data_IF_907305020589
#
_entry.id   IF_907305020589
#
_cell.length_a   1.000
_cell.length_b   1.000
_cell.length_c   1.000
_cell.angle_alpha   90.00
_cell.angle_beta   90.00
_cell.angle_gamma   90.00
#
_symmetry.space_group_name_H-M   'P 1'
#
loop_
_entity.id
_entity.type
_entity.pdbx_description
1 polymer ?
#
# COMPACT_ATOMS: atom_id res chain seq x y z
N UNK A 1 -3.43 10.09 -16.78
CA UNK A 1 -3.74 9.59 -17.77
C UNK A 1 -2.84 8.89 -17.81
N UNK A 2 -2.45 7.44 -18.05
CA UNK A 2 -1.00 6.44 -18.11
C UNK A 2 -0.88 6.98 -20.07
N UNK A 3 -1.76 7.33 -20.87
CA UNK A 3 -0.99 7.38 -22.06
C UNK A 3 -0.58 8.40 -22.48
N UNK A 4 0.79 7.73 -22.93
CA UNK A 4 2.09 9.07 -23.53
C UNK A 4 1.69 10.44 -23.94
N UNK A 5 0.47 10.45 -24.35
CA UNK A 5 0.91 11.37 -25.48
C UNK A 5 -0.38 12.64 -23.96
N UNK A 6 -0.43 12.02 -22.94
CA UNK A 6 -0.94 12.80 -21.53
C UNK A 6 -0.10 13.08 -20.66
N UNK A 7 1.00 12.13 -21.08
CA UNK A 7 1.85 12.18 -19.65
C UNK A 7 2.78 13.95 -19.31
N UNK A 8 3.12 14.23 -18.66
CA UNK A 8 3.24 15.69 -17.85
C UNK A 8 4.82 15.81 -17.93
N UNK A 9 5.34 14.57 -17.95
CA UNK A 9 7.37 13.88 -17.69
C UNK A 9 7.70 13.52 -18.36
N UNK A 10 6.85 12.82 -19.57
CA UNK A 10 7.51 11.30 -20.52
C UNK A 10 6.81 11.84 -21.94
N UNK A 11 7.57 12.73 -23.24
CA UNK A 11 7.71 12.40 -24.31
C UNK A 11 8.28 11.67 -25.21
N UNK A 12 8.01 10.22 -25.45
CA UNK A 12 8.83 9.24 -25.99
C UNK A 12 8.92 9.57 -27.66
N UNK A 13 9.98 9.57 -27.98
CA UNK A 13 10.30 9.97 -29.82
C UNK A 13 10.78 8.14 -30.11
N UNK A 14 9.95 7.68 -30.69
CA UNK A 14 10.07 6.13 -30.55
C UNK A 14 10.02 5.80 -31.85
N UNK A 15 11.87 5.19 -31.70
CA UNK A 15 12.63 4.59 -33.32
C UNK A 15 12.25 3.58 -33.46
N UNK A 16 11.13 3.18 -34.25
CA UNK A 16 11.29 1.88 -34.81
C UNK A 16 11.92 1.30 -35.90
N UNK A 17 12.52 0.27 -35.14
CA UNK A 17 14.09 -0.75 -35.57
C UNK A 17 13.14 -1.64 -36.38
N UNK A 18 12.87 -1.83 -37.58
CA UNK A 18 12.13 -2.03 -39.32
C UNK A 18 13.00 -3.63 -39.24
N UNK A 19 12.62 -4.38 -37.96
CA UNK A 19 12.94 -6.07 -38.68
C UNK A 19 12.02 -6.03 -38.74
N UNK A 20 11.22 -6.09 -40.17
CA UNK A 20 10.07 -6.81 -41.05
C UNK A 20 9.72 -8.56 -40.17
N UNK A 21 8.69 -8.55 -39.36
CA UNK A 21 8.53 -9.82 -38.79
C UNK A 21 8.30 -9.38 -37.07
N UNK A 22 9.00 -8.50 -36.36
CA UNK A 22 8.12 -8.43 -35.28
C UNK A 22 7.26 -7.26 -34.82
N UNK A 23 6.06 -7.48 -34.84
CA UNK A 23 4.62 -6.57 -34.87
C UNK A 23 5.38 -5.63 -32.90
N UNK A 24 4.91 -4.72 -32.78
CA UNK A 24 4.82 -4.17 -31.59
C UNK A 24 3.98 -5.25 -30.75
N UNK A 25 4.79 -5.42 -29.61
CA UNK A 25 3.63 -6.88 -28.63
C UNK A 25 2.61 -5.96 -27.72
N UNK A 26 1.65 -6.15 -28.20
CA UNK A 26 0.32 -5.27 -27.44
C UNK A 26 0.12 -6.23 -26.45
N UNK A 27 0.00 -5.25 -24.89
CA UNK A 27 -0.46 -6.44 -23.98
C UNK A 27 -1.44 -5.75 -23.23
N UNK A 28 -2.91 -6.12 -22.95
CA UNK A 28 -3.10 -5.82 -21.63
C UNK A 28 -3.26 -5.89 -20.38
N UNK A 29 -3.21 -5.22 -19.13
CA UNK A 29 -3.36 -5.09 -18.05
C UNK A 29 -4.69 -5.02 -17.72
N UNK A 30 -4.95 -5.48 -16.35
CA UNK A 30 -6.29 -5.43 -15.55
C UNK A 30 -5.43 -5.38 -13.97
N UNK A 31 -5.75 -4.40 -12.98
CA UNK A 31 -5.13 -4.43 -11.95
C UNK A 31 -6.26 -3.83 -11.29
N UNK A 32 -6.89 -4.36 -10.27
CA UNK A 32 -7.83 -3.36 -9.03
C UNK A 32 -9.12 -2.86 -9.86
N UNK A 33 -9.07 -1.88 -10.25
CA UNK A 33 -10.37 -1.21 -10.79
C UNK A 33 -9.85 -0.36 -12.53
N UNK A 34 -8.89 -0.48 -12.57
CA UNK A 34 -8.13 -0.26 -14.38
C UNK A 34 -7.98 -1.33 -15.23
N UNK A 35 -7.65 -0.79 -16.33
CA UNK A 35 -7.04 -1.69 -17.49
C UNK A 35 -6.32 -0.68 -18.42
N UNK A 36 -5.18 -1.00 -18.85
CA UNK A 36 -4.40 -0.40 -20.00
C UNK A 36 -4.14 -1.58 -21.00
N UNK A 37 -4.61 -0.86 -22.37
CA UNK A 37 -3.57 -1.39 -23.20
C UNK A 37 -2.28 -1.35 -23.75
N UNK A 38 -0.82 -1.58 -24.11
CA UNK A 38 0.06 -1.31 -24.38
C UNK A 38 1.02 -1.51 -24.93
N UNK A 39 2.24 -1.31 -25.43
CA UNK A 39 3.44 -1.64 -26.07
C UNK A 39 4.49 -1.94 -25.52
N UNK A 40 5.34 -2.58 -25.16
CA UNK A 40 6.31 -3.35 -24.77
C UNK A 40 7.36 -2.43 -25.28
N UNK A 41 8.28 -1.24 -24.67
CA UNK A 41 9.26 -0.50 -24.97
C UNK A 41 10.78 -0.90 -24.26
N UNK A 42 11.58 -0.43 -24.90
CA UNK A 42 12.51 -0.49 -23.89
C UNK A 42 13.90 1.08 -23.84
N UNK A 43 14.03 1.20 -22.76
CA UNK A 43 14.55 2.60 -22.64
C UNK A 43 16.19 2.27 -21.68
N UNK A 44 16.49 3.75 -20.89
CA UNK A 44 17.00 3.85 -19.77
C UNK A 44 16.47 4.54 -19.00
N UNK A 45 16.12 4.11 -17.93
CA UNK A 45 15.65 4.51 -16.65
C UNK A 45 16.34 4.75 -15.80
N UNK A 46 15.98 6.16 -14.99
CA UNK A 46 17.11 6.47 -13.71
C UNK A 46 15.95 6.34 -12.77
N UNK A 47 16.31 5.80 -11.91
CA UNK A 47 15.72 5.51 -10.67
C UNK A 47 16.66 5.54 -9.17
N UNK A 48 16.24 6.24 -8.28
CA UNK A 48 17.04 6.17 -7.18
C UNK A 48 18.54 6.41 -7.38
N UNK A 49 18.83 7.42 -8.12
CA UNK A 49 20.32 8.06 -8.77
C UNK A 49 21.01 7.25 -9.21
N UNK A 50 20.52 5.52 -9.93
CA UNK A 50 21.22 4.78 -10.89
C UNK A 50 20.31 4.65 -12.00
N UNK A 51 21.30 4.29 -13.58
CA UNK A 51 20.90 4.17 -14.17
C UNK A 51 20.29 3.24 -14.79
N UNK A 52 19.48 2.53 -15.19
CA UNK A 52 19.18 0.80 -15.95
C UNK A 52 19.15 0.60 -17.24
N UNK A 53 20.34 0.73 -18.26
CA UNK A 53 19.86 1.05 -19.89
C UNK A 53 19.21 -0.35 -19.88
N UNK A 54 18.40 0.07 -21.04
CA UNK A 54 17.21 -0.85 -22.01
C UNK A 54 16.45 -1.70 -20.66
N UNK A 55 16.17 -0.73 -20.05
CA UNK A 55 14.84 -1.58 -19.17
C UNK A 55 13.75 -1.45 -19.96
N UNK A 56 12.99 -2.95 -20.06
CA UNK A 56 11.49 -2.93 -20.40
C UNK A 56 10.63 -1.92 -19.51
N UNK A 57 9.97 -1.50 -20.22
CA UNK A 57 8.60 -1.19 -19.18
C UNK A 57 7.03 -0.71 -20.30
N UNK A 58 6.08 -0.85 -20.14
CA UNK A 58 4.72 -0.95 -20.76
C UNK A 58 4.46 0.44 -21.23
N UNK A 59 4.39 1.04 -22.73
CA UNK A 59 3.99 2.30 -22.54
C UNK A 59 2.40 2.12 -23.51
N UNK A 60 1.51 2.99 -22.18
CA UNK A 60 0.21 2.74 -22.12
C UNK A 60 -0.32 3.18 -23.71
N UNK A 61 -0.90 2.97 -24.36
CA UNK A 61 -1.66 3.95 -25.71
C UNK A 61 -3.07 3.80 -25.31
N UNK A 62 -3.75 2.77 -24.28
CA UNK A 62 -5.43 2.93 -24.15
C UNK A 62 -5.59 3.16 -22.72
N UNK A 63 -6.41 3.40 -22.29
CA UNK A 63 -6.99 3.11 -20.88
C UNK A 63 -8.51 3.27 -20.82
N UNK A 64 -8.99 2.52 -19.39
CA UNK A 64 -10.30 2.27 -19.27
C UNK A 64 -10.45 1.99 -17.77
N UNK A 65 -11.48 3.00 -17.30
CA UNK A 65 -12.10 2.62 -15.61
C UNK A 65 -10.74 3.18 -14.67
N UNK A 66 -10.57 4.33 -15.37
CA UNK A 66 -9.38 5.05 -14.33
C UNK A 66 -10.00 6.36 -14.03
N UNK A 67 -9.57 6.60 -12.83
CA UNK A 67 -9.79 8.12 -12.14
C UNK A 67 -9.34 9.22 -13.10
N UNK A 68 -10.69 10.29 -13.14
CA UNK A 68 -9.85 11.13 -14.31
C UNK A 68 -9.36 12.29 -13.46
N UNK A 69 -8.50 11.69 -12.55
CA UNK A 69 -7.58 12.94 -12.03
C UNK A 69 -6.55 12.34 -11.01
N UNK A 70 -5.07 12.10 -11.63
CA UNK A 70 -4.70 11.69 -10.50
C UNK A 70 -3.33 12.64 -10.91
N UNK A 71 -2.53 13.20 -9.62
CA UNK A 71 -0.84 14.03 -9.94
C UNK A 71 -0.20 12.79 -10.29
N UNK A 72 -0.25 11.67 -10.69
CA UNK A 72 0.91 11.53 -11.42
C UNK A 72 1.00 10.51 -12.89
N UNK A 73 1.87 10.26 -13.28
CA UNK A 73 1.86 9.84 -15.36
C UNK A 73 2.00 8.71 -15.20
N UNK A 74 2.24 7.43 -14.20
CA UNK A 74 3.05 6.05 -14.30
C UNK A 74 2.70 5.45 -13.17
N UNK A 75 2.95 4.05 -13.38
CA UNK A 75 2.78 3.46 -12.37
C UNK A 75 4.29 2.57 -12.53
N UNK A 76 4.98 2.32 -10.76
CA UNK A 76 6.00 1.54 -11.46
C UNK A 76 5.58 0.58 -10.33
N UNK A 77 5.77 -1.05 -10.57
CA UNK A 77 5.32 -2.20 -10.21
C UNK A 77 6.39 -2.84 -9.14
N UNK A 78 6.34 -3.05 -7.65
CA UNK A 78 7.13 -3.34 -6.82
C UNK A 78 6.64 -4.56 -6.15
N UNK A 79 5.77 -5.31 -7.40
CA UNK A 79 5.54 -6.50 -6.00
C UNK A 79 6.37 -7.47 -6.96
N UNK A 80 6.48 -8.72 -6.25
CA UNK A 80 7.38 -9.22 -7.29
C UNK A 80 7.68 -9.96 -8.22
N UNK A 81 8.89 -9.70 -8.74
CA UNK A 81 8.85 -10.00 -10.55
C UNK A 81 8.23 -11.20 -11.29
N UNK A 82 7.22 -11.60 -11.94
CA UNK A 82 6.47 -12.68 -12.43
C UNK A 82 6.41 -13.09 -13.81
N UNK A 83 7.05 -14.57 -14.29
CA UNK A 83 6.71 -14.83 -15.26
C UNK A 83 5.71 -15.14 -15.91
N UNK A 84 4.51 -13.88 -15.96
CA UNK A 84 3.45 -14.07 -16.80
C UNK A 84 3.15 -14.13 -18.05
N UNK A 85 2.88 -14.40 -18.71
CA UNK A 85 2.57 -14.00 -20.22
C UNK A 85 2.07 -12.48 -20.94
N UNK A 86 1.31 -12.07 -19.56
CA UNK A 86 1.41 -10.57 -19.86
C UNK A 86 2.54 -9.94 -19.72
N UNK A 87 3.76 -10.37 -19.36
CA UNK A 87 4.68 -9.57 -19.19
C UNK A 87 5.94 -10.71 -20.04
N UNK A 88 5.66 -11.67 -20.34
CA UNK A 88 7.21 -12.37 -21.61
C UNK A 88 7.84 -11.32 -22.38
N UNK A 89 9.02 -11.69 -22.32
CA UNK A 89 9.71 -10.88 -23.17
C UNK A 89 10.15 -9.56 -22.81
N UNK A 90 9.51 -9.24 -21.33
CA UNK A 90 9.60 -8.12 -20.45
C UNK A 90 11.12 -7.92 -20.13
N UNK A 91 12.08 -9.06 -19.91
CA UNK A 91 13.14 -9.16 -19.53
C UNK A 91 13.19 -8.66 -18.39
N UNK A 92 13.97 -8.71 -17.47
CA UNK A 92 14.27 -8.54 -15.62
C UNK A 92 13.41 -7.12 -15.05
N UNK A 93 12.98 -7.31 -14.29
CA UNK A 93 12.10 -6.26 -13.28
C UNK A 93 13.15 -5.31 -13.43
N UNK A 94 13.15 -3.67 -13.03
CA UNK A 94 13.43 -2.65 -12.43
C UNK A 94 14.11 -2.97 -11.60
N UNK A 95 13.74 -3.47 -10.22
CA UNK A 95 14.73 -3.89 -9.23
C UNK A 95 15.89 -5.10 -8.99
N UNK A 96 15.32 -6.15 -10.00
CA UNK A 96 16.27 -6.58 -10.37
C UNK A 96 17.70 -6.25 -11.36
N UNK A 97 17.25 -4.64 -12.23
CA UNK A 97 18.38 -3.69 -12.69
C UNK A 97 19.25 -3.15 -11.75
N UNK A 98 18.64 -3.00 -10.55
CA UNK A 98 19.33 -2.06 -9.79
C UNK A 98 20.24 -3.28 -8.51
N UNK A 99 19.76 -3.97 -8.89
CA UNK A 99 20.84 -5.15 -7.87
C UNK A 99 21.61 -5.27 -8.94
N UNK A 100 21.86 -5.67 -10.02
CA UNK A 100 22.98 -5.91 -10.87
C UNK A 100 23.77 -5.04 -11.05
N UNK A 101 23.71 -3.51 -10.76
CA UNK A 101 24.03 -2.38 -10.07
C UNK A 101 24.84 -2.24 -8.75
N UNK A 102 24.55 -2.86 -8.05
CA UNK A 102 24.97 -3.12 -6.54
C UNK A 102 24.68 -2.31 -6.02
N UNK A 103 22.76 -1.92 -6.09
CA UNK A 103 21.86 -1.63 -5.68
C UNK A 103 21.14 -2.45 -5.21
N UNK A 104 20.79 -2.82 -3.36
CA UNK A 104 19.74 -4.35 -2.57
C UNK A 104 18.71 -4.34 -3.00
N UNK A 105 17.79 -4.80 -3.70
CA UNK A 105 16.65 -4.59 -3.86
C UNK A 105 15.29 -4.36 -2.69
N UNK A 106 16.19 -3.63 -1.89
CA UNK A 106 15.49 -3.20 -0.87
C UNK A 106 14.39 -1.95 -0.60
N UNK A 107 13.24 -1.89 -0.96
CA UNK A 107 12.53 -0.56 -0.96
C UNK A 107 11.95 -0.20 0.52
N UNK A 108 12.16 0.93 0.76
CA UNK A 108 11.56 1.45 2.43
C UNK A 108 10.63 3.22 2.02
N UNK A 109 9.55 2.50 2.44
CA UNK A 109 8.70 3.57 2.57
C UNK A 109 8.26 4.31 3.76
N UNK A 110 9.00 5.36 3.75
CA UNK A 110 9.16 6.14 5.29
C UNK A 110 7.71 7.26 5.24
N UNK A 111 6.93 7.46 6.04
CA UNK A 111 6.13 8.62 6.18
C UNK A 111 6.64 9.58 6.67
N UNK A 112 6.44 10.64 6.57
CA UNK A 112 6.64 11.78 7.19
C UNK A 112 5.99 11.93 8.46
N UNK A 113 6.53 12.30 9.73
CA UNK A 113 5.82 12.31 11.03
C UNK A 113 4.80 13.07 10.81
N UNK A 114 4.62 13.96 10.30
CA UNK A 114 3.23 14.59 9.86
C UNK A 114 2.26 14.32 9.29
N UNK A 115 2.55 13.01 8.66
CA UNK A 115 1.56 12.00 7.72
C UNK A 115 0.83 11.96 6.92
N UNK A 116 1.74 13.83 5.68
CA UNK A 116 1.18 13.76 4.62
C UNK A 116 1.78 13.72 3.32
N UNK A 117 2.95 13.33 3.41
CA UNK A 117 4.35 13.19 3.06
C UNK A 117 4.95 11.36 3.19
N UNK A 118 5.85 10.87 2.44
CA UNK A 118 6.83 10.43 2.58
C UNK A 118 7.84 10.39 1.73
N UNK A 119 8.78 9.43 1.44
CA UNK A 119 10.34 8.98 1.17
C UNK A 119 10.15 7.49 0.55
N UNK A 120 10.95 7.38 -0.21
CA UNK A 120 11.03 6.11 -0.75
C UNK A 120 12.34 5.99 -1.32
N UNK A 121 13.30 5.07 0.30
CA UNK A 121 14.38 5.21 -0.16
C UNK A 121 14.74 3.65 -0.56
N UNK A 122 15.97 3.76 -1.19
CA UNK A 122 16.07 2.10 -1.78
C UNK A 122 17.58 2.07 -1.19
N UNK A 123 17.92 0.29 -1.73
CA UNK A 123 19.16 -0.38 -0.09
C UNK A 123 19.18 -0.68 0.70
N UNK A 124 20.02 -1.25 1.03
CA UNK A 124 19.87 -2.32 2.39
C UNK A 124 19.93 -1.23 3.45
N UNK A 125 19.74 -1.47 4.89
CA UNK A 125 19.84 -0.25 5.83
C UNK A 125 19.43 0.76 5.33
N UNK A 126 18.56 1.17 4.82
CA UNK A 126 18.00 2.60 4.12
C UNK A 126 17.24 3.25 5.40
N UNK A 127 16.70 2.40 5.72
CA UNK A 127 15.40 2.62 6.83
C UNK A 127 16.13 3.12 7.91
N UNK A 128 17.23 2.93 8.24
CA UNK A 128 18.24 2.63 9.86
C UNK A 128 17.66 4.65 10.32
N UNK A 129 17.80 5.10 9.52
CA UNK A 129 18.06 6.52 10.26
C UNK A 129 16.75 7.20 10.57
N UNK A 130 15.56 6.33 10.12
CA UNK A 130 14.00 6.51 10.38
C UNK A 130 13.19 5.94 11.18
N UNK A 131 13.70 4.38 11.94
CA UNK A 131 13.07 3.77 12.64
C UNK A 131 13.34 4.27 14.24
N UNK A 132 12.71 4.23 15.17
CA UNK A 132 13.08 4.22 16.32
C UNK A 132 13.22 3.18 17.25
N UNK A 133 12.87 2.08 16.70
CA UNK A 133 13.19 0.40 17.35
C UNK A 133 13.60 -0.75 16.17
N UNK A 134 13.66 -1.35 16.91
CA UNK A 134 13.64 -2.91 15.84
C UNK A 134 12.40 -2.92 14.73
N UNK A 135 12.80 -3.51 13.92
CA UNK A 135 12.08 -3.99 12.59
C UNK A 135 11.42 -5.58 12.77
N UNK A 136 10.00 -5.49 12.60
CA UNK A 136 9.46 -6.62 12.61
C UNK A 136 9.28 -7.27 11.88
N UNK A 137 9.87 -8.32 11.14
CA UNK A 137 9.90 -8.82 9.97
C UNK A 137 9.01 -10.05 9.80
N UNK A 138 8.42 -10.20 8.83
CA UNK A 138 7.18 -10.95 8.69
C UNK A 138 7.43 -11.61 7.29
N UNK A 139 7.67 -12.77 7.07
CA UNK A 139 8.28 -13.44 5.56
C UNK A 139 6.70 -13.91 5.12
N UNK A 140 6.77 -13.06 3.32
CA UNK A 140 5.70 -13.19 2.29
C UNK A 140 5.59 -14.82 2.46
N UNK A 141 3.63 -15.16 2.26
CA UNK A 141 3.59 -16.19 2.09
C UNK A 141 2.91 -16.41 0.76
N UNK A 142 3.31 -15.32 -0.13
CA UNK A 142 3.45 -15.25 -1.74
C UNK A 142 4.11 -14.42 -2.15
N UNK A 143 4.21 -15.56 -3.14
CA UNK A 143 5.55 -14.88 -4.07
C UNK A 143 5.28 -14.36 -5.28
N UNK A 144 3.70 -13.54 -5.51
CA UNK A 144 3.24 -12.91 -6.05
C UNK A 144 2.88 -11.17 -5.82
N UNK A 145 2.26 -11.32 -4.45
CA UNK A 145 1.75 -10.05 -4.05
C UNK A 145 2.53 -10.20 -2.39
N UNK A 146 3.04 -8.83 -1.44
CA UNK A 146 3.69 -9.13 -0.35
C UNK A 146 2.35 -9.17 0.66
N UNK A 147 2.33 -10.54 0.83
CA UNK A 147 1.04 -10.96 1.65
C UNK A 147 1.58 -11.69 2.61
N UNK A 148 1.38 -11.67 4.26
CA UNK A 148 1.93 -12.10 5.23
C UNK A 148 0.27 -12.23 6.14
N UNK A 149 0.89 -13.45 7.36
CA UNK A 149 -0.31 -13.71 7.94
C UNK A 149 0.11 -13.06 9.54
N UNK A 150 -0.95 -12.31 9.69
CA UNK A 150 -1.21 -11.55 10.83
C UNK A 150 -2.45 -11.27 12.05
N UNK A 151 -2.89 -10.59 12.47
CA UNK A 151 -3.86 -10.55 13.02
C UNK A 151 -4.33 -9.18 13.23
N UNK A 152 -5.88 -9.28 13.50
CA UNK A 152 -6.56 -7.47 13.61
C UNK A 152 -7.16 -7.91 14.79
N UNK A 153 -7.65 -6.37 15.43
CA UNK A 153 -8.70 -7.03 16.76
C UNK A 153 -8.65 -5.26 16.56
N UNK A 154 -10.24 -4.96 16.80
CA UNK A 154 -10.71 -3.54 17.21
C UNK A 154 -11.69 -4.15 18.56
N UNK A 155 -12.64 -5.35 18.61
CA UNK A 155 -12.69 -6.04 19.53
C UNK A 155 -12.50 -7.21 20.31
N UNK A 156 -12.10 -8.10 19.51
CA UNK A 156 -11.88 -9.50 19.43
C UNK A 156 -10.27 -9.56 18.66
N UNK A 157 -9.49 -10.10 18.75
CA UNK A 157 -8.50 -10.99 18.06
C UNK A 157 -8.81 -11.93 17.16
N UNK A 158 -8.47 -11.82 16.10
CA UNK A 158 -9.11 -12.84 14.87
C UNK A 158 -7.46 -12.65 13.82
N UNK A 159 -7.37 -13.86 13.46
CA UNK A 159 -6.10 -14.26 12.63
C UNK A 159 -6.62 -13.49 11.14
N UNK A 160 -5.96 -13.26 10.56
CA UNK A 160 -6.03 -12.22 9.35
C UNK A 160 -4.77 -12.07 8.03
N UNK A 161 -5.20 -12.86 6.91
CA UNK A 161 -3.89 -12.64 5.88
C UNK A 161 -4.25 -11.00 5.27
N UNK A 162 -3.19 -10.25 5.75
CA UNK A 162 -2.64 -8.88 4.47
C UNK A 162 -1.98 -9.11 3.89
N UNK A 163 -2.55 -7.99 2.75
CA UNK A 163 -1.43 -7.98 1.33
C UNK A 163 -0.99 -6.11 1.74
N UNK A 164 0.46 -5.74 1.61
CA UNK A 164 0.69 -4.82 1.85
C UNK A 164 1.11 -3.95 0.64
N UNK A 165 0.12 -3.28 0.53
CA UNK A 165 0.17 -2.36 -1.19
C UNK A 165 0.22 -1.28 -1.08
N UNK A 166 1.48 -0.17 -1.66
CA UNK A 166 1.28 1.13 -1.84
C UNK A 166 0.60 1.46 -3.16
N UNK A 167 -0.12 0.50 -3.98
CA UNK A 167 -0.95 1.13 -4.48
C UNK A 167 -2.68 1.64 -4.39
N UNK A 168 -2.87 1.12 -3.19
CA UNK A 168 -4.29 1.41 -2.51
C UNK A 168 -4.28 2.47 -1.45
N UNK A 169 -5.24 3.36 -2.00
CA UNK A 169 -5.45 4.29 -0.75
C UNK A 169 -6.18 4.20 0.45
N UNK A 170 -7.10 3.26 0.60
CA UNK A 170 -7.81 2.63 1.97
C UNK A 170 -7.39 1.47 2.29
N UNK A 171 -7.66 1.10 3.90
CA UNK A 171 -7.78 -0.26 4.18
C UNK A 171 -8.68 -0.88 3.63
N UNK A 172 -8.98 -1.64 2.83
CA UNK A 172 -9.94 -2.54 1.69
C UNK A 172 -10.28 -4.03 2.56
N UNK A 173 -11.18 -4.58 2.87
CA UNK A 173 -11.25 -5.59 3.68
C UNK A 173 -12.85 -6.61 3.13
N UNK A 174 -13.22 -7.49 3.16
CA UNK A 174 -13.99 -8.12 3.00
C UNK A 174 -15.69 -7.91 3.38
N UNK A 175 -16.74 -8.03 2.33
CA UNK A 175 -17.75 -6.88 2.58
C UNK A 175 -18.45 -7.63 4.42
N UNK A 176 -17.66 -8.68 4.67
CA UNK A 176 -18.26 -9.19 6.33
C UNK A 176 -17.38 -8.37 7.54
N UNK A 177 -16.13 -8.44 7.18
CA UNK A 177 -15.43 -7.87 7.75
C UNK A 177 -15.50 -6.11 7.92
N UNK A 178 -15.72 -5.53 6.56
CA UNK A 178 -15.95 -4.16 6.85
C UNK A 178 -17.60 -4.14 8.07
N UNK A 179 -18.64 -4.60 7.49
CA UNK A 179 -19.82 -4.25 8.38
C UNK A 179 -19.28 -4.66 9.62
N UNK A 180 -18.48 -5.34 10.41
CA UNK A 180 -17.77 -6.07 11.43
C UNK A 180 -17.13 -4.73 11.79
N UNK A 181 -16.15 -4.65 11.15
CA UNK A 181 -15.47 -2.83 11.37
C UNK A 181 -16.13 -2.03 11.58
N UNK A 182 -16.85 -1.31 10.85
CA UNK A 182 -17.85 0.04 10.51
C UNK A 182 -18.28 -0.23 12.34
N UNK A 183 -19.01 -1.26 12.29
CA UNK A 183 -20.04 -1.59 14.06
C UNK A 183 -19.49 -1.66 15.29
N UNK A 184 -17.95 -1.62 14.60
CA UNK A 184 -17.29 -1.99 16.19
C UNK A 184 -16.81 -0.78 16.47
N UNK A 185 -15.79 0.10 15.61
CA UNK A 185 -15.38 1.01 15.37
C UNK A 185 -16.45 2.85 15.56
N UNK A 186 -17.83 2.30 15.00
CA UNK A 186 -18.81 3.02 15.68
C UNK A 186 -19.73 3.07 16.50
N UNK A 187 -19.18 2.64 17.56
CA UNK A 187 -20.09 2.21 19.00
C UNK A 187 -20.13 3.56 19.60
N UNK A 188 -21.40 4.17 19.98
CA UNK A 188 -22.08 5.27 20.88
C UNK A 188 -22.06 6.40 19.49
N UNK A 189 -21.75 6.07 18.29
CA UNK A 189 -21.68 7.37 17.52
C UNK A 189 -22.81 7.17 16.92
N UNK A 190 -23.37 8.55 16.27
CA UNK A 190 -24.39 8.39 14.97
C UNK A 190 -23.28 8.51 13.69
N UNK A 191 -23.46 7.49 12.88
CA UNK A 191 -22.53 7.27 11.37
C UNK A 191 -24.01 6.75 10.42
N UNK A 192 -23.49 7.15 9.58
CA UNK A 192 -24.44 6.92 8.49
C UNK A 192 -23.66 5.99 7.23
N UNK A 193 -23.91 4.98 6.65
CA UNK A 193 -24.18 4.32 5.75
C UNK A 193 -24.17 4.93 4.77
N UNK A 194 -23.17 4.49 3.65
CA UNK A 194 -23.54 5.02 2.11
C UNK A 194 -24.83 3.56 1.36
N UNK A 195 -25.24 4.40 0.44
CA UNK A 195 -26.30 3.27 -0.41
C UNK A 195 -25.61 2.21 -0.81
N UNK A 196 -24.49 1.82 -1.20
CA UNK A 196 -23.64 0.65 -1.16
C UNK A 196 -22.79 -0.12 -0.36
N UNK A 197 -23.25 0.47 0.86
CA UNK A 197 -22.65 -0.41 1.99
C UNK A 197 -21.00 -0.50 2.10
N UNK A 198 -20.24 0.06 1.44
CA UNK A 198 -19.07 -0.10 1.47
C UNK A 198 -18.43 1.84 2.04
N UNK A 199 -19.32 2.08 2.57
CA UNK A 199 -18.24 3.67 2.92
C UNK A 199 -19.14 4.07 4.31
N UNK A 200 -18.38 4.73 5.58
CA UNK A 200 -18.88 5.24 6.84
C UNK A 200 -18.87 6.39 7.31
N UNK A 201 -19.87 7.51 6.93
CA UNK A 201 -19.63 8.66 7.27
C UNK A 201 -20.03 8.93 9.05
N UNK A 202 -19.76 9.45 10.03
CA UNK A 202 -19.91 9.60 11.31
C UNK A 202 -19.48 11.10 11.78
N UNK A 203 -20.18 11.86 12.49
CA UNK A 203 -19.89 13.17 13.24
C UNK A 203 -18.49 13.02 13.62
N UNK A 204 -18.01 14.17 13.04
CA UNK A 204 -16.53 14.57 13.83
C UNK A 204 -16.26 14.87 15.44
N UNK A 205 -17.42 15.13 15.84
CA UNK A 205 -17.20 15.73 17.09
C UNK A 205 -17.20 14.80 17.83
N UNK A 206 -16.84 13.88 17.67
CA UNK A 206 -16.61 12.85 18.84
C UNK A 206 -15.92 11.34 18.57
N UNK A 207 -15.17 11.63 17.52
CA UNK A 207 -14.34 10.47 16.73
C UNK A 207 -13.31 10.07 17.57
N UNK A 208 -13.12 11.08 19.03
CA UNK A 208 -11.67 10.57 19.87
C UNK A 208 -12.06 9.40 20.66
N UNK A 209 -13.42 9.26 20.99
CA UNK A 209 -13.74 8.41 21.84
C UNK A 209 -14.17 7.07 21.27
N UNK A 210 -14.19 6.93 20.31
CA UNK A 210 -14.24 5.63 19.14
C UNK A 210 -12.94 4.33 19.47
N UNK A 211 -13.41 3.67 19.74
CA UNK A 211 -11.96 1.96 19.78
C UNK A 211 -11.19 2.01 18.35
N UNK A 212 -10.18 1.81 19.00
CA UNK A 212 -8.89 1.57 18.19
C UNK A 212 -8.71 0.57 17.30
N UNK A 213 -8.45 0.44 16.10
CA UNK A 213 -7.96 -0.96 15.05
C UNK A 213 -6.47 -0.98 16.11
N UNK A 214 -6.50 -2.59 16.11
CA UNK A 214 -5.42 -3.05 16.15
C UNK A 214 -4.28 -3.86 15.24
N UNK A 215 -3.63 -3.60 14.43
CA UNK A 215 -2.44 -4.50 13.30
C UNK A 215 -1.63 -5.57 14.20
N UNK A 216 -1.65 -6.83 14.48
CA UNK A 216 -0.69 -7.19 15.02
C UNK A 216 0.39 -8.38 14.15
N UNK A 217 1.42 -8.15 14.23
CA UNK A 217 3.03 -8.60 13.26
C UNK A 217 3.82 -9.31 14.39
N UNK A 218 3.63 -10.51 14.23
CA UNK A 218 4.31 -11.62 15.20
C UNK A 218 3.75 -10.29 16.80
N UNK A 219 5.20 -10.50 17.33
CA UNK A 219 4.88 -9.74 18.64
C UNK A 219 4.89 -8.50 19.07
N UNK A 220 4.66 -7.93 17.49
CA UNK A 220 4.59 -6.47 17.58
C UNK A 220 2.87 -6.02 17.48
N UNK A 221 2.52 -4.56 17.83
CA UNK A 221 1.29 -3.83 17.80
C UNK A 221 0.57 -3.08 17.78
N UNK A 222 0.46 -2.33 16.27
CA UNK A 222 0.18 -1.42 16.29
C UNK A 222 -1.21 -0.65 16.00
N UNK A 223 -1.17 0.43 16.78
CA UNK A 223 -2.53 1.33 17.00
C UNK A 223 -3.32 2.25 16.30
N UNK A 224 -4.48 1.92 15.63
CA UNK A 224 -4.84 3.11 14.88
C UNK A 224 -6.05 3.47 15.26
N UNK A 225 -5.59 4.65 16.47
CA UNK A 225 -7.15 5.45 16.54
C UNK A 225 -7.78 6.01 15.48
N UNK A 226 -8.91 7.08 16.14
CA UNK A 226 -9.97 7.89 15.39
C UNK A 226 -9.46 8.43 14.55
N UNK A 227 -8.37 9.15 14.85
CA UNK A 227 -7.72 10.26 13.96
C UNK A 227 -6.42 9.64 12.86
N UNK A 228 -6.28 8.18 13.26
CA UNK A 228 -6.05 7.68 11.74
C UNK A 228 -6.66 6.95 10.45
N UNK A 229 -7.92 6.55 11.51
CA UNK A 229 -8.84 5.98 10.55
C UNK A 229 -10.36 7.02 10.14
N UNK A 230 -10.11 7.85 10.47
CA UNK A 230 -11.17 8.99 9.92
C UNK A 230 -10.78 10.45 9.27
N UNK A 231 -11.00 10.60 8.19
CA UNK A 231 -10.54 12.09 7.88
C UNK A 231 -12.24 13.09 7.54
N UNK A 232 -11.65 14.16 7.88
CA UNK A 232 -12.88 15.33 7.21
C UNK A 232 -13.29 15.35 5.99
N UNK A 233 -14.34 15.11 5.32
CA UNK A 233 -15.39 15.13 4.35
C UNK A 233 -14.88 17.04 3.67
N UNK A 234 -14.84 18.08 4.36
CA UNK A 234 -15.08 18.97 4.14
C UNK A 234 -16.47 19.61 3.92
N UNK A 235 -17.62 18.72 4.10
CA UNK A 235 -18.79 18.53 4.00
C UNK A 235 -19.22 18.52 5.24
N UNK A 236 -21.17 19.16 5.35
CA UNK A 236 -21.53 18.51 6.50
C UNK A 236 -22.33 17.27 6.36
N UNK A 237 -22.44 16.44 7.36
CA UNK A 237 -23.65 14.92 7.38
C UNK A 237 -24.57 15.68 6.63
N UNK A 238 -25.39 14.89 5.92
CA UNK A 238 -26.89 15.06 5.35
C UNK A 238 -27.88 14.28 6.10
N UNK A 239 -29.06 14.49 5.89
CA UNK A 239 -29.76 13.54 6.56
C UNK A 239 -30.07 13.04 8.64
N UNK A 240 -30.34 14.59 8.72
CA UNK A 240 -30.60 14.72 10.15
C UNK A 240 -29.00 14.92 11.21
N UNK A 241 -28.33 15.26 10.96
CA UNK A 241 -26.95 15.56 11.60
C UNK A 241 -26.70 17.04 12.08
N UNK A 242 -27.90 17.80 12.05
CA UNK A 242 -27.79 19.25 12.10
C UNK A 242 -26.91 20.46 11.34
N UNK A 243 -26.06 19.60 10.64
CA UNK A 243 -25.19 20.43 9.55
C UNK A 243 -23.95 20.16 10.22
N UNK A 244 -23.44 19.13 10.98
CA UNK A 244 -22.59 18.76 11.53
C UNK A 244 -21.28 18.31 10.22
N UNK A 245 -19.78 18.44 10.90
CA UNK A 245 -18.95 18.38 9.80
C UNK A 245 -18.74 16.38 9.70
N UNK A 246 -18.95 15.96 8.59
CA UNK A 246 -19.08 14.64 8.36
C UNK A 246 -17.46 13.98 8.10
N UNK A 247 -16.90 13.11 9.25
CA UNK A 247 -15.62 12.52 8.67
C UNK A 247 -16.42 11.22 8.20
N UNK A 248 -15.31 10.97 7.28
CA UNK A 248 -14.93 9.48 6.67
C UNK A 248 -14.14 8.41 7.48
N UNK A 249 -14.60 6.83 7.25
CA UNK A 249 -13.73 6.01 7.47
C UNK A 249 -13.09 5.83 6.61
N UNK A 250 -11.61 5.72 6.55
CA UNK A 250 -10.06 5.36 5.39
C UNK A 250 -10.74 3.81 5.51
N UNK A 251 -11.65 3.27 5.53
CA UNK A 251 -11.58 1.87 5.13
C UNK A 251 -12.87 1.61 4.06
N UNK A 252 -12.75 0.67 3.50
CA UNK A 252 -13.75 0.28 2.40
C UNK A 252 -13.71 -1.12 2.21
N UNK A 253 -15.19 -1.43 1.56
CA UNK A 253 -14.85 -3.11 1.22
C UNK A 253 -14.10 -3.38 -0.73
N UNK A 254 -13.35 -4.24 -0.20
CA UNK A 254 -12.38 -4.63 -1.90
C UNK A 254 -13.30 -4.88 -2.78
N UNK A 255 -12.72 -4.15 -4.05
CA UNK A 255 -13.40 -4.68 -5.15
C UNK A 255 -13.43 -5.90 -5.79
N UNK A 256 -12.43 -6.96 -5.19
CA UNK A 256 -11.89 -7.68 -5.68
C UNK A 256 -12.31 -8.99 -4.82
N UNK A 257 -13.11 -10.07 -4.94
CA UNK A 257 -13.78 -11.06 -4.10
C UNK A 257 -12.74 -11.59 -3.42
N UNK A 258 -11.76 -11.37 -2.30
CA UNK A 258 -11.07 -11.94 -1.65
C UNK A 258 -11.39 -11.83 -0.11
N UNK A 259 -10.29 -12.57 0.56
CA UNK A 259 -10.65 -11.96 1.74
C UNK A 259 -9.67 -11.83 2.41
N UNK A 260 -8.72 -11.43 2.26
CA UNK A 260 -7.57 -10.60 2.41
C UNK A 260 -7.61 -9.12 2.59
N UNK A 261 -7.04 -8.36 3.51
CA UNK A 261 -7.08 -7.37 4.19
C UNK A 261 -6.05 -6.53 2.96
N UNK A 262 -6.35 -5.58 2.48
CA UNK A 262 -5.23 -4.53 2.08
C UNK A 262 -4.72 -3.76 2.81
N UNK A 263 -3.66 -3.06 3.32
CA UNK A 263 -3.03 -1.75 3.80
C UNK A 263 -2.43 -1.61 2.79
N UNK A 264 -3.53 -0.67 2.49
CA UNK A 264 -3.30 0.77 1.72
C UNK A 264 -2.33 2.09 2.37
N UNK A 265 -2.79 2.76 2.15
CA UNK A 265 -1.69 4.33 2.44
C UNK A 265 -1.95 4.46 3.69
N UNK A 266 -3.55 4.25 4.22
CA UNK A 266 -3.57 4.91 5.92
C UNK A 266 -2.56 3.66 6.36
N UNK A 267 -2.61 2.93 6.21
CA UNK A 267 -1.20 2.30 7.07
C UNK A 267 0.23 2.70 6.72
N UNK A 268 0.26 3.10 5.56
CA UNK A 268 1.75 3.19 5.27
C UNK A 268 1.98 4.98 5.55
N UNK A 269 0.79 5.72 5.72
CA UNK A 269 1.12 6.71 6.18
C UNK A 269 1.86 7.04 7.99
N UNK A 270 1.42 5.90 8.78
CA UNK A 270 2.29 6.11 9.82
C UNK A 270 3.66 4.94 9.96
N UNK A 271 3.39 4.27 9.24
CA UNK A 271 4.28 2.74 9.72
C UNK A 271 5.52 2.55 8.67
N UNK A 272 6.04 2.62 9.40
CA UNK A 272 7.74 2.77 8.22
C UNK A 272 7.40 1.46 7.77
N UNK A 273 7.54 1.22 6.82
CA UNK A 273 7.30 -0.37 5.87
C UNK A 273 8.57 -0.76 5.21
N UNK A 274 9.24 -1.95 4.94
CA UNK A 274 10.34 -2.09 4.17
C UNK A 274 9.92 -3.67 3.53
N UNK A 275 10.35 -3.18 2.26
CA UNK A 275 9.88 -4.79 1.53
C UNK A 275 11.84 -4.92 1.02
N UNK A 276 11.74 -6.30 1.51
CA UNK A 276 13.15 -7.47 0.70
C UNK A 276 13.11 -8.31 -0.36
N UNK A 277 12.62 -7.78 -1.75
CA UNK A 277 12.54 -8.52 -1.93
C UNK A 277 13.42 -9.62 -2.26
N UNK A 278 14.46 -9.77 -1.73
CA UNK A 278 16.01 -10.97 -2.15
C UNK A 278 15.40 -11.77 -0.55
N UNK A 279 14.79 -11.12 0.25
CA UNK A 279 14.10 -12.39 1.18
C UNK A 279 13.17 -12.61 1.53
N UNK A 280 12.48 -12.12 0.25
CA UNK A 280 10.81 -12.28 0.68
C UNK A 280 9.94 -12.38 1.68
N UNK A 281 10.89 -10.85 2.48
CA UNK A 281 9.63 -10.61 3.88
C UNK A 281 9.81 -8.89 3.78
N UNK A 282 8.31 -8.74 4.42
CA UNK A 282 7.93 -6.76 4.81
C UNK A 282 8.32 -6.78 5.93
N UNK A 283 9.18 -5.81 6.64
CA UNK A 283 9.83 -5.16 7.67
C UNK A 283 8.67 -3.89 8.27
N UNK A 284 8.29 -4.04 9.37
CA UNK A 284 7.40 -2.66 10.08
C UNK A 284 8.10 -2.17 11.35
N UNK A 285 8.28 -1.10 11.35
CA UNK A 285 8.83 -0.42 12.58
C UNK A 285 7.66 0.96 12.63
N UNK A 286 7.86 1.47 13.70
CA UNK A 286 7.63 3.35 14.39
C UNK A 286 8.62 3.91 13.79
N UNK A 287 8.01 5.02 13.02
CA UNK A 287 8.79 6.17 12.48
C UNK A 287 9.55 6.83 14.23
N UNK A 288 11.00 6.89 14.18
CA UNK A 288 11.69 7.20 14.97
C UNK A 288 11.14 8.80 15.59
N UNK A 289 10.69 9.65 15.44
CA UNK A 289 10.32 10.86 15.44
C UNK A 289 8.79 11.02 15.08
N UNK A 290 7.68 9.93 15.47
CA UNK A 290 6.22 10.16 15.10
C UNK A 290 6.17 9.82 16.73
N UNK A 291 5.56 10.32 17.86
CA UNK A 291 5.35 10.69 19.14
C UNK A 291 3.60 9.65 19.38
N UNK A 292 3.16 9.28 18.39
CA UNK A 292 2.03 8.36 18.43
C UNK A 292 2.44 6.49 17.91
N UNK A 293 3.53 7.09 17.70
CA UNK A 293 4.37 5.29 17.51
C UNK A 293 4.41 4.64 19.32
N UNK A 294 3.93 4.56 19.63
CA UNK A 294 4.01 3.98 21.10
C UNK A 294 3.99 2.36 20.80
N UNK A 295 5.35 1.71 20.29
CA UNK A 295 5.43 -0.01 20.34
C UNK A 295 5.47 -0.21 21.45
N UNK A 296 3.93 -0.91 22.24
CA UNK A 296 4.40 -2.22 23.28
C UNK A 296 4.91 -3.45 22.46
N UNK A 297 6.25 -3.50 22.54
CA UNK A 297 6.52 -4.77 22.79
C UNK A 297 6.84 -5.56 23.75
N UNK A 298 5.76 -6.52 23.74
CA UNK A 298 5.38 -7.40 24.80
C UNK A 298 6.72 -8.34 25.08
N UNK A 299 7.88 -8.26 25.79
CA UNK A 299 8.52 -9.13 26.23
C UNK A 299 7.72 -10.31 26.99
N UNK A 300 7.54 -11.20 26.41
CA UNK A 300 7.63 -12.31 27.05
C UNK A 300 8.80 -13.08 27.90
N UNK A 301 8.67 -12.24 29.24
CA UNK A 301 9.64 -12.49 29.82
C UNK A 301 10.15 -14.04 29.98
N UNK A 302 11.55 -14.84 29.62
CA UNK A 302 12.00 -15.73 29.83
C UNK A 302 11.64 -15.89 31.41
N UNK A 303 10.76 -16.72 32.37
CA UNK A 303 10.93 -17.27 33.53
C UNK A 303 11.85 -18.13 33.26
N UNK A 304 13.03 -17.75 34.23
CA UNK A 304 14.24 -18.73 34.06
C UNK A 304 13.72 -19.72 35.58
N UNK A 305 13.23 -20.53 35.30
CA UNK A 305 13.30 -21.99 36.45
C UNK A 305 14.96 -21.40 36.94
N UNK A 306 15.02 -21.49 38.01
CA UNK A 306 16.44 -21.01 39.21
C UNK A 306 15.74 -22.66 39.68
N UNK A 307 16.72 -24.13 39.12
CA UNK A 307 16.46 -24.79 40.51
C UNK A 307 17.41 -24.70 41.60
N UNK A 308 17.10 -24.91 42.65
CA UNK A 308 17.60 -25.11 43.82
C UNK A 308 16.68 -25.67 44.38
#
# INVERSE_FOLDING_TARGET
SLDERASRTFAPVQRWNGARGGGAVMRSIRYGYGEIQSVVVRDTVRFAGVEVPRQSFLLATRQRNFAARHLWDGILGLAFPQPFPDFAGSGPSLLAGLGSRGVEPVLSFIPSPAGRSGELRVGRGSYQGAVGHDVVWMKSVSDRHWIIDAAVSIAERKAQRMIVDTGTSLILVSPADFMAAANALSVGQTCLLDKSATRVFCSCANITAMPSLKLHFGTATFIFNAEDLFEKTGAPLGGGFDGEEACELLMSVTPVHRQEWILGDVFLRKVVTVFDLERGMVGFAAHRDDPRAQHRTIHTGSATVEEV
#
